data_IF_605069691633
#
_entry.id   IF_605069691633
#
_cell.length_a   1.000
_cell.length_b   1.000
_cell.length_c   1.000
_cell.angle_alpha   90.00
_cell.angle_beta   90.00
_cell.angle_gamma   90.00
#
_symmetry.space_group_name_H-M   'P 1'
#
loop_
_entity.id
_entity.type
_entity.pdbx_description
1 polymer ?
#
# COMPACT_ATOMS: atom_id res chain seq x y z
N UNK A 1 14.28 8.20 11.65
CA UNK A 1 14.15 7.47 10.79
C UNK A 1 14.47 6.08 10.55
N UNK A 2 13.72 5.41 10.35
CA UNK A 2 13.73 3.88 10.96
C UNK A 2 15.41 3.92 10.05
N UNK A 3 16.35 2.45 11.14
CA UNK A 3 17.56 2.32 10.61
C UNK A 3 17.50 1.28 9.68
N UNK A 4 18.21 0.79 8.44
CA UNK A 4 17.86 0.04 7.26
C UNK A 4 17.84 -1.33 7.90
N UNK A 5 19.12 -1.37 8.94
CA UNK A 5 18.80 -2.94 9.31
C UNK A 5 17.84 -3.58 10.23
N UNK A 6 16.56 -3.08 9.84
CA UNK A 6 15.10 -3.54 10.96
C UNK A 6 14.37 -3.81 9.79
N UNK A 7 14.28 -3.53 8.62
CA UNK A 7 13.20 -3.10 7.86
C UNK A 7 13.40 -4.73 6.63
N UNK A 8 12.29 -5.85 7.06
CA UNK A 8 11.63 -6.54 6.00
C UNK A 8 10.64 -6.27 4.98
N UNK A 9 11.08 -6.38 3.64
CA UNK A 9 10.77 -6.23 2.29
C UNK A 9 9.79 -7.45 2.21
N UNK A 10 8.43 -6.91 2.19
CA UNK A 10 7.20 -8.32 1.77
C UNK A 10 6.57 -8.13 0.52
N UNK A 11 6.48 -7.27 0.20
CA UNK A 11 6.02 -6.88 -1.32
C UNK A 11 7.34 -5.86 -2.38
N UNK A 12 7.36 -6.18 -3.46
CA UNK A 12 7.86 -4.61 -4.19
C UNK A 12 7.46 -4.59 -5.62
N UNK A 13 7.58 -3.41 -6.19
CA UNK A 13 7.39 -3.28 -7.50
C UNK A 13 8.60 -2.51 -7.87
N UNK A 14 8.76 -2.33 -9.58
CA UNK A 14 9.22 -0.82 -9.94
C UNK A 14 8.72 0.55 -9.18
N UNK A 15 7.69 0.70 -8.84
CA UNK A 15 6.98 1.81 -7.95
C UNK A 15 7.08 2.00 -6.97
N UNK A 16 7.58 0.94 -6.02
CA UNK A 16 7.95 1.27 -4.42
C UNK A 16 7.85 -0.24 -4.18
N UNK A 17 7.79 -0.69 -2.50
CA UNK A 17 8.06 -1.49 -1.22
C UNK A 17 6.74 -1.40 -0.30
N UNK A 18 6.36 -2.32 -0.07
CA UNK A 18 5.86 -2.22 1.16
C UNK A 18 6.77 -3.45 2.37
N UNK A 19 6.99 -2.92 3.04
CA UNK A 19 7.87 -3.70 4.12
C UNK A 19 8.02 -3.49 5.99
N UNK A 20 8.07 -4.44 6.60
CA UNK A 20 7.85 -4.21 8.21
C UNK A 20 9.64 -3.39 8.87
N UNK A 21 9.20 -3.06 9.69
CA UNK A 21 10.33 -2.03 10.00
C UNK A 21 9.75 -2.68 11.63
N UNK A 22 10.97 -3.35 11.91
CA UNK A 22 10.49 -4.05 13.47
C UNK A 22 10.99 -3.15 15.09
N UNK A 23 11.96 -2.23 14.31
CA UNK A 23 12.09 -1.00 15.54
C UNK A 23 10.85 -0.02 15.69
N UNK A 24 10.14 0.12 14.78
CA UNK A 24 9.26 0.75 14.59
C UNK A 24 7.61 0.43 15.09
N UNK A 25 7.51 -1.16 14.67
CA UNK A 25 6.80 -2.56 14.60
C UNK A 25 5.29 -1.78 13.87
N UNK A 26 5.84 -0.64 12.83
CA UNK A 26 4.78 -0.66 11.61
C UNK A 26 5.52 -1.46 10.21
N UNK A 27 4.51 -0.87 9.10
CA UNK A 27 5.13 -1.24 8.04
C UNK A 27 4.66 0.01 7.48
N UNK A 28 5.74 -0.12 6.16
CA UNK A 28 6.40 1.47 5.48
C UNK A 28 5.97 0.74 3.82
N UNK A 29 4.97 1.59 3.67
CA UNK A 29 4.59 1.97 2.25
C UNK A 29 4.83 2.45 2.29
N UNK A 30 5.84 2.51 0.71
CA UNK A 30 6.71 3.40 0.26
C UNK A 30 5.89 3.18 -1.35
N UNK A 31 5.57 4.29 -2.30
CA UNK A 31 4.96 4.01 -3.06
C UNK A 31 5.19 5.43 -3.77
N UNK A 32 6.41 5.47 -4.91
CA UNK A 32 6.58 6.98 -5.69
C UNK A 32 7.08 7.72 -4.56
N UNK A 33 6.54 9.19 -4.38
CA UNK A 33 6.33 10.20 -3.86
C UNK A 33 5.37 9.72 -2.39
N UNK A 34 4.90 8.83 -2.31
CA UNK A 34 3.73 8.51 -0.96
C UNK A 34 4.48 7.40 -0.29
N UNK A 35 4.12 8.02 0.81
CA UNK A 35 4.84 7.06 2.20
C UNK A 35 4.04 7.01 3.42
N UNK A 36 3.46 5.72 3.94
CA UNK A 36 2.63 5.58 4.77
C UNK A 36 2.88 4.71 5.68
N UNK A 37 3.02 5.05 7.17
CA UNK A 37 3.35 4.10 8.61
C UNK A 37 2.13 3.16 8.29
N UNK A 38 1.95 2.32 8.90
CA UNK A 38 0.73 1.33 9.29
C UNK A 38 0.96 0.21 9.60
N UNK A 39 0.06 0.02 11.02
CA UNK A 39 -0.37 -1.31 11.60
C UNK A 39 -0.47 -2.30 10.26
N UNK A 40 -0.17 -3.37 11.03
CA UNK A 40 -1.29 -4.67 10.40
C UNK A 40 -2.48 -4.93 10.16
N UNK A 41 -3.55 -4.25 11.65
CA UNK A 41 -4.62 -4.11 10.64
C UNK A 41 -5.18 -3.21 9.71
N UNK A 42 -4.43 -2.02 9.57
CA UNK A 42 -4.56 -0.79 8.53
C UNK A 42 -3.97 -1.16 7.06
N UNK A 43 -3.04 -2.42 7.06
CA UNK A 43 -2.98 -2.93 5.88
C UNK A 43 -4.11 -3.67 5.10
N UNK A 44 -4.79 -4.65 6.40
CA UNK A 44 -5.41 -5.48 5.79
C UNK A 44 -6.90 -4.83 5.29
N UNK A 45 -6.99 -3.71 6.29
CA UNK A 45 -8.08 -2.56 5.74
C UNK A 45 -8.03 -2.15 4.56
N UNK A 46 -6.76 -1.71 4.38
CA UNK A 46 -6.22 -1.35 3.28
C UNK A 46 -6.63 -2.03 1.99
N UNK A 47 -6.00 -3.06 1.92
CA UNK A 47 -6.27 -4.33 1.03
C UNK A 47 -7.93 -4.69 0.54
N UNK A 48 -8.65 -4.66 1.61
CA UNK A 48 -9.96 -4.63 1.43
C UNK A 48 -10.15 -3.37 0.89
N UNK A 49 -10.11 -2.04 0.86
CA UNK A 49 -10.58 -0.49 0.28
C UNK A 49 -10.22 -0.95 -0.99
N UNK A 50 -8.65 -1.36 -1.37
CA UNK A 50 -8.13 -1.27 -2.32
C UNK A 50 -8.94 -2.31 -3.67
N UNK A 51 -9.48 -3.57 -3.16
CA UNK A 51 -10.09 -4.46 -3.22
C UNK A 51 -11.87 -4.57 -3.95
N UNK A 52 -12.50 -3.46 -3.04
CA UNK A 52 -13.58 -3.07 -3.78
C UNK A 52 -13.45 -1.88 -4.35
N UNK A 53 -12.48 -1.20 -4.44
CA UNK A 53 -12.35 0.40 -5.17
C UNK A 53 -12.92 0.97 -4.55
N UNK A 54 -13.22 0.82 -3.42
CA UNK A 54 -13.96 2.33 -2.60
C UNK A 54 -12.80 3.55 -2.51
N UNK A 55 -13.38 4.67 -3.06
CA UNK A 55 -13.10 5.49 -3.16
C UNK A 55 -12.35 5.82 -4.31
N UNK A 56 -12.42 5.38 -5.12
CA UNK A 56 -11.79 5.52 -6.36
C UNK A 56 -12.48 6.06 -7.96
N UNK A 57 -11.85 6.59 -8.38
CA UNK A 57 -12.32 7.36 -9.36
C UNK A 57 -11.83 7.81 -10.50
N UNK A 58 -12.62 7.39 -11.94
CA UNK A 58 -11.94 8.09 -12.92
C UNK A 58 -12.29 9.55 -13.19
N UNK A 59 -10.70 10.52 -13.39
CA UNK A 59 -10.75 11.26 -13.96
C UNK A 59 -10.65 11.59 -15.39
N UNK A 60 -12.01 12.61 -15.90
CA UNK A 60 -12.02 12.96 -17.27
C UNK A 60 -11.04 14.21 -17.89
N UNK A 61 -10.25 14.37 -16.99
CA UNK A 61 -9.36 15.70 -17.22
C UNK A 61 -7.90 15.11 -16.10
N UNK A 62 -6.55 14.47 -16.87
CA UNK A 62 -6.01 13.93 -16.17
C UNK A 62 -5.21 14.76 -15.48
N UNK A 63 -4.10 14.59 -14.20
CA UNK A 63 -3.54 15.86 -13.04
C UNK A 63 -1.94 15.31 -13.57
N UNK A 64 -1.79 15.85 -13.34
CA UNK A 64 -0.07 15.52 -13.83
C UNK A 64 0.56 15.02 -14.21
N UNK A 65 1.24 14.13 -14.84
CA UNK A 65 1.95 13.64 -15.67
C UNK A 65 0.72 12.01 -16.45
N UNK A 66 -0.37 12.28 -16.44
CA UNK A 66 -1.07 11.96 -17.72
C UNK A 66 -1.87 10.83 -16.57
N UNK A 67 -2.00 11.40 -15.11
CA UNK A 67 -2.36 10.39 -14.10
C UNK A 67 -4.04 10.75 -14.39
N UNK A 68 -4.60 9.50 -14.46
CA UNK A 68 -6.41 9.72 -14.70
C UNK A 68 -7.36 8.99 -13.39
N UNK A 69 -6.30 8.19 -12.32
CA UNK A 69 -6.83 7.51 -11.76
C UNK A 69 -7.08 8.42 -10.50
N UNK A 70 -8.30 8.64 -9.17
CA UNK A 70 -8.17 9.02 -8.18
C UNK A 70 -8.28 7.98 -7.46
N UNK A 71 -7.66 7.92 -6.07
CA UNK A 71 -8.25 7.43 -4.90
C UNK A 71 -8.16 8.11 -3.77
N UNK A 72 -9.50 8.34 -3.00
CA UNK A 72 -9.32 9.28 -1.77
C UNK A 72 -8.95 8.82 -0.43
N UNK A 73 -8.35 9.61 0.40
CA UNK A 73 -7.83 9.07 1.35
C UNK A 73 -8.34 9.65 2.71
N UNK A 74 -8.41 8.80 3.98
CA UNK A 74 -9.58 9.25 4.78
C UNK A 74 -9.47 11.34 4.93
N UNK A 75 -8.66 11.78 4.72
CA UNK A 75 -8.73 13.92 4.62
C UNK A 75 -9.56 13.58 3.36
N UNK A 76 -10.72 14.55 3.74
CA UNK A 76 -11.78 14.44 2.57
C UNK A 76 -11.11 15.65 1.38
N UNK A 77 -9.91 16.17 1.90
CA UNK A 77 -9.35 16.98 0.71
C UNK A 77 -7.63 16.46 -0.21
N UNK A 78 -7.10 15.39 0.60
CA UNK A 78 -6.41 14.78 0.01
C UNK A 78 -6.47 13.73 -0.61
N UNK A 79 -6.04 13.48 -1.84
CA UNK A 79 -6.28 12.20 -3.04
C UNK A 79 -5.03 11.83 -3.78
N UNK A 80 -4.71 10.42 -3.49
CA UNK A 80 -3.41 9.95 -4.51
C UNK A 80 -3.60 9.55 -6.09
N UNK A 81 -2.88 9.85 -6.64
CA UNK A 81 -3.12 9.97 -8.29
C UNK A 81 -2.67 9.23 -8.83
N UNK A 82 -2.72 8.14 -10.02
CA UNK A 82 -2.11 7.20 -10.10
C UNK A 82 -2.67 6.97 -12.06
N UNK A 83 -1.57 6.70 -12.59
CA UNK A 83 -2.14 5.79 -13.98
C UNK A 83 -2.90 4.69 -13.74
N UNK A 84 -3.42 4.20 -15.07
CA UNK A 84 -3.93 3.29 -14.32
C UNK A 84 -2.49 1.81 -14.50
N UNK A 85 -1.81 2.19 -15.02
CA UNK A 85 -0.47 1.18 -14.66
C UNK A 85 0.20 1.49 -13.00
N UNK A 86 0.16 2.58 -12.62
CA UNK A 86 0.62 2.55 -11.33
C UNK A 86 0.02 1.96 -10.26
N UNK A 87 -1.73 2.13 -10.38
CA UNK A 87 -2.83 1.76 -9.69
C UNK A 87 -2.66 0.38 -9.81
N UNK A 88 -2.83 -0.34 -10.90
CA UNK A 88 -2.72 -1.71 -10.41
C UNK A 88 -1.48 -2.36 -9.80
N UNK A 89 -0.03 -2.16 -10.32
CA UNK A 89 0.86 -1.95 -8.93
C UNK A 89 0.79 -1.67 -7.79
N UNK A 90 0.34 -0.77 -7.33
CA UNK A 90 -0.32 -0.25 -6.02
C UNK A 90 -1.02 -1.10 -5.64
N UNK A 91 -1.99 -1.71 -5.93
CA UNK A 91 -3.10 -2.75 -5.54
C UNK A 91 -2.49 -4.14 -5.32
N UNK A 92 -1.39 -4.83 -6.27
CA UNK A 92 -0.99 -5.62 -6.71
C UNK A 92 -0.03 -5.75 -5.31
N UNK A 93 0.81 -4.69 -4.60
CA UNK A 93 1.44 -4.70 -3.46
C UNK A 93 1.04 -4.72 -2.34
N UNK A 94 -0.42 -4.75 -2.33
CA UNK A 94 -0.78 -4.28 -1.51
C UNK A 94 -1.48 -5.79 -1.22
N UNK A 95 -2.30 -6.22 -2.00
CA UNK A 95 -2.72 -8.03 -1.70
C UNK A 95 -1.65 -8.69 -1.98
N UNK A 96 -0.80 -8.55 -2.19
CA UNK A 96 0.77 -9.81 -1.99
C UNK A 96 1.02 -9.35 -0.31
N UNK A 97 1.14 -8.42 0.10
CA UNK A 97 1.37 -7.97 1.30
C UNK A 97 0.10 -8.52 2.44
N UNK A 98 -0.73 -8.19 2.37
CA UNK A 98 -1.83 -9.04 3.13
C UNK A 98 -1.89 -10.61 3.13
N UNK A 99 -1.67 -11.16 1.59
CA UNK A 99 -1.28 -12.40 1.60
C UNK A 99 -0.34 -13.04 2.51
N UNK A 100 0.70 -12.67 2.96
CA UNK A 100 1.81 -12.61 3.20
C UNK A 100 1.48 -12.69 4.76
N UNK A 101 0.96 -11.81 5.52
CA UNK A 101 0.22 -11.62 6.62
C UNK A 101 -0.71 -12.82 7.02
N UNK A 102 -1.58 -13.16 5.91
CA UNK A 102 -2.32 -14.72 6.22
C UNK A 102 -1.62 -15.87 6.39
N UNK A 103 -0.31 -15.81 5.45
CA UNK A 103 0.87 -17.27 5.80
C UNK A 103 1.84 -16.52 7.05
N UNK A 104 1.93 -15.82 7.72
CA UNK A 104 2.80 -15.74 8.64
C UNK A 104 1.60 -15.92 9.83
N UNK A 105 0.45 -15.83 9.59
CA UNK A 105 -0.61 -16.44 10.86
C UNK A 105 -0.70 -17.61 10.72
N UNK A 106 -1.23 -18.66 9.74
CA UNK A 106 -1.10 -20.01 9.75
C UNK A 106 0.46 -20.41 10.16
N UNK A 107 1.06 -19.89 9.68
CA UNK A 107 2.83 -21.07 9.91
C UNK A 107 2.64 -20.67 11.57
N UNK A 108 2.74 -19.27 12.18
CA UNK A 108 3.00 -19.32 13.43
C UNK A 108 1.93 -19.77 14.35
N UNK A 109 0.48 -20.14 13.87
CA UNK A 109 -0.82 -20.25 14.98
C UNK A 109 -0.06 -22.37 15.14
N UNK A 110 1.14 -22.76 14.54
CA UNK A 110 1.21 -24.11 14.51
C UNK A 110 2.17 -24.53 15.63
N UNK A 111 2.21 -23.52 16.59
CA UNK A 111 2.79 -23.83 17.96
C UNK A 111 2.05 -23.22 19.15
#
# INVERSE_FOLDING_TARGET
MCQKSSLNIISKSSYGYIGYCKGCDRYNLCFQNIFILLKEEEIKGLGTIVDVEYGTYLMETPVGRGKTISFQTPLSNTYFAFTACEYEEFKRMINESVLMLQVNEIINQKH
#
